data_IF_248365082774
#
_entry.id   IF_248365082774
#
_cell.length_a   1.000
_cell.length_b   1.000
_cell.length_c   1.000
_cell.angle_alpha   90.00
_cell.angle_beta   90.00
_cell.angle_gamma   90.00
#
_symmetry.space_group_name_H-M   'P 1'
#
loop_
_entity.id
_entity.type
_entity.pdbx_description
1 polymer ?
#
# COMPACT_ATOMS: atom_id res chain seq x y z
N UNK A 1 -7.70 46.20 27.10
CA UNK A 1 -6.70 45.47 25.95
C UNK A 1 -6.73 43.84 26.13
N UNK A 2 -7.34 43.17 25.14
CA UNK A 2 -7.96 42.18 24.66
C UNK A 2 -7.03 41.41 24.58
N UNK A 3 -6.97 40.12 25.52
CA UNK A 3 -6.25 38.51 25.37
C UNK A 3 -6.24 38.06 24.31
N UNK A 4 -5.56 37.79 23.53
CA UNK A 4 -4.96 37.15 22.53
C UNK A 4 -5.05 35.43 22.92
N UNK A 5 -6.16 34.76 23.18
CA UNK A 5 -5.79 33.10 23.19
C UNK A 5 -4.59 32.69 22.37
N UNK A 6 -3.98 31.83 22.61
CA UNK A 6 -2.93 30.99 22.29
C UNK A 6 -3.69 29.90 22.02
N UNK A 7 -4.19 29.52 20.65
CA UNK A 7 -5.34 27.93 20.67
C UNK A 7 -3.97 26.81 20.47
N UNK A 8 -3.78 26.25 22.06
CA UNK A 8 -3.07 24.55 21.36
C UNK A 8 -4.02 24.25 21.04
N UNK A 9 -2.91 23.56 19.72
CA UNK A 9 -3.93 22.68 18.83
C UNK A 9 -3.38 21.17 19.63
N UNK A 10 -4.40 20.53 20.40
CA UNK A 10 -4.32 19.65 20.94
C UNK A 10 -4.18 18.74 19.65
N UNK A 11 -2.90 18.17 19.82
CA UNK A 11 -2.38 16.79 18.12
C UNK A 11 -3.39 15.97 19.30
N UNK A 12 -4.97 15.34 18.96
CA UNK A 12 -4.83 13.53 19.13
C UNK A 12 -4.36 12.84 18.81
N UNK A 13 -2.74 12.73 19.33
CA UNK A 13 -2.12 11.01 18.93
C UNK A 13 -3.27 10.37 19.31
N UNK A 14 -4.42 9.65 18.14
CA UNK A 14 -5.21 9.20 18.15
C UNK A 14 -4.67 7.27 17.78
N UNK A 15 -3.86 6.93 18.44
CA UNK A 15 -4.31 5.47 18.76
C UNK A 15 -3.70 4.18 17.51
N UNK A 16 -3.14 4.57 16.82
CA UNK A 16 -2.46 3.99 15.49
C UNK A 16 -1.57 2.74 15.94
N UNK A 17 -0.84 3.04 17.22
CA UNK A 17 0.58 2.23 17.41
C UNK A 17 0.02 1.45 18.84
N UNK A 18 -0.65 2.37 19.37
CA UNK A 18 -1.33 1.55 21.42
C UNK A 18 -2.09 0.43 21.00
N UNK A 19 -3.05 0.13 19.94
CA UNK A 19 -3.97 -1.08 19.47
C UNK A 19 -2.68 -2.24 19.20
N UNK A 20 -1.60 -2.23 18.70
CA UNK A 20 -0.64 -3.09 18.19
C UNK A 20 -0.27 -3.70 19.44
N UNK A 21 -0.62 -3.48 20.76
CA UNK A 21 0.47 -3.95 21.78
C UNK A 21 -0.58 -4.31 23.18
N UNK A 22 -1.73 -3.98 23.17
CA UNK A 22 -2.42 -4.14 24.24
C UNK A 22 -4.06 -5.05 23.16
N UNK A 23 -4.02 -6.29 22.95
CA UNK A 23 -5.52 -6.98 23.47
C UNK A 23 -4.77 -8.67 23.23
N UNK A 24 -4.83 -9.44 24.34
CA UNK A 24 -5.03 -10.49 24.28
C UNK A 24 -6.04 -10.87 24.81
N UNK A 25 -7.06 -11.29 23.87
CA UNK A 25 -8.53 -11.82 23.96
C UNK A 25 -9.67 -11.03 24.06
N UNK A 26 -9.55 -10.38 23.08
CA UNK A 26 -11.27 -9.78 21.84
C UNK A 26 -11.02 -9.89 20.85
N UNK A 27 -12.32 -11.30 20.53
CA UNK A 27 -13.16 -11.43 19.98
C UNK A 27 -12.48 -11.98 18.26
N UNK A 28 -11.01 -12.26 18.01
CA UNK A 28 -10.14 -12.73 17.46
C UNK A 28 -10.35 -13.86 16.65
N UNK A 29 -11.60 -14.92 17.41
CA UNK A 29 -11.82 -15.88 16.97
C UNK A 29 -12.78 -16.52 16.26
N UNK A 30 -13.34 -15.28 15.62
CA UNK A 30 -14.67 -15.27 14.62
C UNK A 30 -13.99 -15.14 13.13
N UNK A 31 -12.88 -14.43 13.00
CA UNK A 31 -12.99 -14.22 11.49
C UNK A 31 -12.92 -16.11 11.01
N UNK A 32 -13.48 -16.05 9.41
CA UNK A 32 -13.24 -17.08 9.08
C UNK A 32 -12.28 -17.09 7.73
N UNK A 33 -11.23 -16.58 7.83
CA UNK A 33 -9.96 -16.20 7.19
C UNK A 33 -8.76 -16.51 7.51
N UNK A 34 -7.63 -16.90 7.16
CA UNK A 34 -6.35 -16.64 7.93
C UNK A 34 -5.35 -16.14 6.79
N UNK A 35 -4.70 -15.36 6.87
CA UNK A 35 -3.76 -14.80 6.16
C UNK A 35 -2.10 -16.02 6.30
N UNK A 36 -1.99 -16.12 4.86
CA UNK A 36 -1.64 -17.44 4.63
C UNK A 36 0.24 -17.05 4.92
N UNK A 37 1.06 -17.65 5.51
CA UNK A 37 2.19 -17.68 5.07
C UNK A 37 2.83 -18.19 3.59
N UNK A 38 3.52 -16.92 3.25
CA UNK A 38 4.52 -16.93 1.86
C UNK A 38 6.03 -17.29 1.50
N UNK A 39 6.59 -18.29 1.30
CA UNK A 39 7.46 -18.68 1.57
C UNK A 39 8.41 -19.16 2.65
N UNK A 40 7.68 -19.11 3.50
CA UNK A 40 7.52 -19.64 5.22
C UNK A 40 7.99 -18.56 5.54
N UNK A 41 7.54 -17.25 5.07
CA UNK A 41 7.15 -15.86 6.22
C UNK A 41 5.93 -15.37 6.29
N UNK A 42 6.00 -15.43 7.34
CA UNK A 42 4.53 -14.66 7.81
C UNK A 42 4.25 -12.83 7.04
N UNK A 43 3.20 -12.96 7.09
CA UNK A 43 2.90 -11.33 6.49
C UNK A 43 2.46 -10.50 7.79
N UNK A 44 3.70 -10.21 8.51
CA UNK A 44 3.56 -9.01 9.20
C UNK A 44 4.00 -7.97 9.35
N UNK A 45 3.55 -6.14 9.92
CA UNK A 45 4.07 -5.47 9.63
C UNK A 45 5.58 -5.50 9.84
N UNK A 46 6.15 -6.15 10.65
CA UNK A 46 7.88 -6.59 11.12
C UNK A 46 8.48 -6.95 9.87
N UNK A 47 7.79 -8.03 9.17
CA UNK A 47 8.36 -8.61 8.15
C UNK A 47 8.31 -8.03 6.84
N UNK A 48 6.95 -7.16 6.63
CA UNK A 48 7.13 -6.23 6.16
C UNK A 48 7.87 -5.04 5.98
N UNK A 49 8.53 -4.40 7.29
CA UNK A 49 9.08 -3.40 7.23
C UNK A 49 10.64 -3.70 7.04
N UNK A 50 11.14 -5.08 7.50
CA UNK A 50 12.51 -5.13 7.78
C UNK A 50 13.01 -6.02 6.20
N UNK A 51 11.86 -6.15 5.39
CA UNK A 51 12.15 -6.48 3.92
C UNK A 51 11.68 -8.22 3.89
N UNK A 52 11.64 -8.95 5.25
CA UNK A 52 11.72 -10.55 4.80
C UNK A 52 10.40 -11.09 4.40
N UNK A 53 9.51 -10.31 4.64
CA UNK A 53 7.84 -10.53 3.29
C UNK A 53 8.09 -10.26 1.97
N UNK A 54 8.19 -10.74 1.09
CA UNK A 54 8.47 -10.48 -0.33
C UNK A 54 7.65 -10.08 -1.42
N UNK A 55 6.29 -10.18 -1.03
CA UNK A 55 5.40 -9.91 -1.87
C UNK A 55 4.84 -8.25 -0.88
N UNK A 56 5.48 -7.77 -1.17
CA UNK A 56 5.81 -6.13 -0.66
C UNK A 56 6.38 -4.84 -1.73
N UNK A 57 5.60 -3.82 -1.22
CA UNK A 57 6.20 -2.64 -2.62
C UNK A 57 6.12 -1.33 -1.58
N UNK A 58 7.18 -0.69 -1.82
CA UNK A 58 7.48 0.63 -1.61
C UNK A 58 6.15 1.53 -2.04
N UNK A 59 5.55 2.51 -1.43
CA UNK A 59 5.28 3.69 -1.89
C UNK A 59 5.71 4.85 -2.49
N UNK A 60 6.07 5.22 -3.46
CA UNK A 60 7.44 6.10 -3.47
C UNK A 60 6.98 7.46 -4.08
N UNK A 61 7.19 8.82 -3.24
CA UNK A 61 7.70 9.54 -4.26
C UNK A 61 8.95 10.04 -5.16
N UNK A 62 9.09 10.33 -5.91
CA UNK A 62 10.19 10.90 -6.75
C UNK A 62 10.15 11.75 -7.45
N UNK A 63 11.42 12.67 -7.43
CA UNK A 63 11.92 13.85 -7.28
C UNK A 63 13.15 13.72 -8.53
N UNK A 64 13.46 14.46 -9.54
CA UNK A 64 14.20 14.67 -9.91
C UNK A 64 15.70 15.34 -9.88
N UNK A 65 16.71 14.51 -9.33
CA UNK A 65 17.87 14.98 -8.67
C UNK A 65 16.59 15.52 -7.11
N UNK A 66 17.93 16.03 -5.93
CA UNK A 66 17.00 16.27 -4.56
C UNK A 66 15.99 17.53 -4.38
N UNK A 67 15.06 16.77 -4.10
CA UNK A 67 14.16 17.89 -3.69
C UNK A 67 14.24 19.16 -3.14
N UNK A 68 14.09 20.51 -3.73
CA UNK A 68 14.13 21.46 -2.80
C UNK A 68 12.83 22.59 -3.01
N UNK A 69 12.92 23.59 -1.84
CA UNK A 69 11.81 24.77 -1.59
C UNK A 69 10.30 23.88 -1.09
N UNK A 70 9.04 24.11 -1.55
CA UNK A 70 7.92 23.68 -1.33
C UNK A 70 7.77 22.33 -1.66
N UNK A 71 8.49 21.57 -2.69
CA UNK A 71 8.36 20.16 -2.93
C UNK A 71 8.82 19.64 -1.51
N UNK A 72 10.66 19.96 -1.01
CA UNK A 72 11.14 19.53 -0.09
C UNK A 72 10.09 19.50 0.82
N UNK A 73 9.59 20.66 1.64
CA UNK A 73 8.53 20.55 3.07
C UNK A 73 7.53 19.92 2.45
N UNK A 74 7.14 19.97 1.30
CA UNK A 74 5.81 18.70 1.51
C UNK A 74 5.91 17.30 1.42
N UNK A 75 7.28 17.30 0.90
CA UNK A 75 7.36 15.41 1.22
C UNK A 75 8.13 15.38 2.77
N UNK A 76 8.50 16.50 3.34
CA UNK A 76 8.69 16.52 4.85
C UNK A 76 7.61 16.10 6.04
N UNK A 77 6.42 17.11 5.18
CA UNK A 77 5.21 16.81 5.94
C UNK A 77 4.63 15.92 5.56
N UNK A 78 4.97 15.06 4.62
CA UNK A 78 4.28 13.56 4.10
C UNK A 78 5.37 12.17 5.47
N UNK A 79 6.71 12.61 5.71
CA UNK A 79 7.28 11.82 6.57
C UNK A 79 7.46 12.30 8.05
N UNK A 80 6.56 13.19 8.31
CA UNK A 80 6.12 14.01 9.48
C UNK A 80 5.08 12.66 10.63
N UNK A 81 5.13 12.76 11.57
CA UNK A 81 4.12 12.17 12.41
C UNK A 81 2.79 12.30 11.88
N UNK A 82 2.46 13.42 11.45
CA UNK A 82 1.40 14.10 10.91
C UNK A 82 0.95 12.79 9.37
N UNK A 83 1.96 13.52 8.71
CA UNK A 83 1.81 12.06 7.46
C UNK A 83 2.10 11.39 7.54
N UNK A 84 2.58 10.44 8.37
CA UNK A 84 2.82 8.93 8.58
C UNK A 84 1.47 8.66 9.28
N UNK A 85 0.60 9.24 10.02
CA UNK A 85 -0.84 9.11 10.47
C UNK A 85 -1.65 8.91 9.03
N UNK A 86 -1.35 9.77 8.00
CA UNK A 86 -2.24 10.01 7.01
C UNK A 86 -1.80 8.54 5.99
N UNK A 87 -0.82 8.27 6.11
CA UNK A 87 -0.51 7.02 5.73
C UNK A 87 -1.39 5.34 6.46
N UNK A 88 -1.00 5.83 7.46
CA UNK A 88 -1.78 4.63 8.47
C UNK A 88 -3.35 4.45 8.41
N UNK A 89 -4.12 5.51 8.22
CA UNK A 89 -5.36 6.16 8.09
C UNK A 89 -5.55 5.71 6.63
N UNK A 90 -4.53 4.84 5.82
CA UNK A 90 -4.84 4.81 4.36
C UNK A 90 -4.88 3.40 4.29
N UNK A 91 -4.45 2.58 5.25
CA UNK A 91 -4.66 0.96 5.30
C UNK A 91 -2.58 0.32 5.13
N UNK A 92 -2.08 1.33 5.05
CA UNK A 92 -0.77 1.27 4.49
C UNK A 92 0.26 1.32 5.77
N UNK A 93 1.51 0.83 5.69
CA UNK A 93 2.45 0.40 6.59
C UNK A 93 3.26 1.78 6.98
N UNK A 94 3.09 2.93 8.10
CA UNK A 94 4.36 3.88 8.00
C UNK A 94 5.89 3.45 8.16
N UNK A 95 6.72 4.32 7.43
CA UNK A 95 8.25 4.31 7.10
C UNK A 95 8.62 4.18 8.98
N UNK A 96 8.25 5.33 9.34
CA UNK A 96 8.84 5.74 10.84
C UNK A 96 7.51 6.22 11.80
N UNK A 97 7.46 5.42 12.62
CA UNK A 97 6.04 5.29 13.46
C UNK A 97 6.72 6.11 14.84
N UNK A 98 7.80 6.70 14.68
CA UNK A 98 8.58 8.16 15.79
C UNK A 98 8.49 9.08 14.38
N UNK A 99 8.44 9.39 13.65
CA UNK A 99 8.57 10.38 13.04
C UNK A 99 8.35 11.48 13.96
N UNK A 100 9.23 12.97 13.52
CA UNK A 100 8.80 13.87 14.43
C UNK A 100 7.75 14.85 13.97
N UNK A 101 7.05 15.85 14.73
CA UNK A 101 6.09 16.75 14.17
C UNK A 101 6.53 17.41 13.09
N UNK A 102 5.44 18.00 12.19
CA UNK A 102 5.87 18.86 11.07
C UNK A 102 6.63 20.09 11.19
N UNK A 103 7.60 20.27 10.56
CA UNK A 103 7.91 21.46 10.53
C UNK A 103 8.54 22.43 9.73
N UNK A 104 7.66 23.54 9.38
CA UNK A 104 7.47 24.17 8.12
C UNK A 104 8.60 24.57 7.58
N UNK A 105 9.37 24.78 6.24
CA UNK A 105 10.35 25.69 5.94
C UNK A 105 10.32 26.53 5.29
N UNK A 106 8.80 26.88 4.72
CA UNK A 106 9.04 27.57 3.46
C UNK A 106 8.24 29.28 3.79
N UNK A 107 7.82 29.55 3.32
CA UNK A 107 7.63 31.12 4.03
C UNK A 107 5.96 31.25 3.19
N UNK A 108 5.19 31.25 3.95
CA UNK A 108 3.81 31.21 3.85
C UNK A 108 3.70 32.41 2.86
N UNK A 109 3.58 33.28 2.73
CA UNK A 109 3.41 34.27 2.33
C UNK A 109 3.81 34.11 0.59
N UNK A 110 4.47 33.66 0.14
CA UNK A 110 4.71 33.47 -1.07
C UNK A 110 4.23 31.66 -1.92
N UNK A 111 3.88 32.45 -2.83
CA UNK A 111 2.46 31.67 -3.91
C UNK A 111 3.50 30.27 -4.52
N UNK A 112 3.46 29.37 -4.33
CA UNK A 112 4.19 28.14 -4.41
C UNK A 112 2.38 27.11 -5.36
N UNK A 113 3.25 26.40 -6.42
CA UNK A 113 2.08 25.65 -7.23
C UNK A 113 3.23 24.12 -7.14
N UNK A 114 2.94 22.65 -6.81
CA UNK A 114 3.07 21.53 -6.88
C UNK A 114 2.53 20.87 -7.51
N UNK A 115 2.87 20.21 -8.82
CA UNK A 115 2.26 19.12 -9.52
C UNK A 115 2.61 17.96 -9.70
N UNK A 116 1.63 17.16 -9.42
CA UNK A 116 2.40 15.90 -9.11
C UNK A 116 1.58 14.58 -9.99
N UNK A 117 2.24 13.36 -10.36
CA UNK A 117 1.44 12.61 -11.37
C UNK A 117 2.07 11.19 -11.01
N UNK A 118 1.12 10.48 -10.95
CA UNK A 118 1.28 8.83 -11.34
C UNK A 118 0.59 7.78 -10.34
N UNK A 119 0.88 7.35 -9.55
CA UNK A 119 0.59 5.89 -9.40
C UNK A 119 -0.95 6.19 -8.49
N UNK A 120 -1.99 5.52 -9.33
CA UNK A 120 -3.70 5.12 -8.64
C UNK A 120 -3.71 4.96 -7.28
N UNK A 121 -2.34 3.34 -6.44
CA UNK A 121 -2.28 3.72 -5.69
C UNK A 121 -1.74 4.22 -4.08
N UNK A 122 -0.94 5.16 -4.83
CA UNK A 122 -0.76 6.36 -3.85
C UNK A 122 -1.63 7.82 -3.64
N UNK A 123 -2.34 7.83 -4.91
CA UNK A 123 -3.48 8.80 -5.03
C UNK A 123 -4.53 8.58 -3.75
N UNK A 124 -5.27 8.02 -3.25
CA UNK A 124 -5.50 8.48 -1.95
C UNK A 124 -4.81 9.21 -0.25
N UNK A 125 -3.44 8.54 -0.35
CA UNK A 125 -2.81 9.52 0.39
C UNK A 125 -2.35 11.15 0.31
N UNK A 126 -1.90 10.73 -1.05
CA UNK A 126 -1.57 12.00 -1.40
C UNK A 126 -3.18 13.17 -1.52
N UNK A 127 -4.05 12.59 -1.82
CA UNK A 127 -5.03 13.58 -1.80
C UNK A 127 -5.71 13.99 -0.30
N UNK A 128 -5.35 13.00 0.80
CA UNK A 128 -5.32 13.48 1.85
C UNK A 128 -4.09 14.53 2.66
N UNK A 129 -2.87 14.23 2.08
CA UNK A 129 -1.94 15.00 2.87
C UNK A 129 -2.14 16.40 1.54
N UNK A 130 -2.18 16.59 0.51
CA UNK A 130 -3.16 18.00 0.03
C UNK A 130 -4.16 18.80 0.88
N UNK A 131 -5.49 18.10 1.11
CA UNK A 131 -5.95 18.72 1.73
C UNK A 131 -5.62 19.21 3.56
N UNK A 132 -5.22 18.37 4.13
CA UNK A 132 -3.93 18.97 4.92
C UNK A 132 -3.06 19.68 4.76
N UNK A 133 -1.95 19.41 4.38
CA UNK A 133 -1.01 20.77 4.13
C UNK A 133 -1.66 21.94 3.41
N UNK A 134 -2.56 22.01 2.51
CA UNK A 134 -3.14 23.39 2.28
C UNK A 134 -3.80 23.96 3.24
N UNK A 135 -4.34 23.61 4.37
CA UNK A 135 -5.00 23.99 5.57
C UNK A 135 -3.83 24.66 6.15
N UNK A 136 -2.45 24.34 6.16
CA UNK A 136 -1.27 24.54 7.01
C UNK A 136 -0.76 26.19 6.00
N UNK A 137 -1.14 25.79 4.96
CA UNK A 137 -0.52 26.34 3.31
C UNK A 137 -1.14 27.07 2.80
N UNK A 138 -1.59 28.16 3.33
CA UNK A 138 -2.52 28.27 2.25
C UNK A 138 -2.70 28.82 0.98
N UNK A 139 -1.10 29.46 0.59
CA UNK A 139 -0.61 29.82 -0.56
C UNK A 139 0.42 28.83 -1.49
N UNK A 140 0.13 27.63 -0.68
CA UNK A 140 0.55 26.33 -1.48
C UNK A 140 -1.18 26.05 -2.39
N UNK A 141 -0.53 25.40 -3.82
CA UNK A 141 -1.38 24.81 -4.58
C UNK A 141 -0.87 23.19 -5.08
N UNK A 142 -1.15 22.31 -4.21
CA UNK A 142 -1.32 20.52 -5.24
C UNK A 142 -1.83 20.30 -6.41
N UNK A 143 -1.66 19.60 -7.35
CA UNK A 143 -2.33 19.07 -8.87
C UNK A 143 -2.08 18.05 -8.52
N UNK A 144 -2.96 17.73 -8.34
CA UNK A 144 -2.47 15.89 -8.68
C UNK A 144 -3.51 15.20 -9.53
N UNK A 145 -2.74 14.17 -10.24
CA UNK A 145 -2.82 13.51 -11.62
C UNK A 145 -2.47 11.72 -11.19
N UNK A 146 -3.76 10.62 -11.08
CA UNK A 146 -3.94 9.54 -11.06
C UNK A 146 -3.63 8.90 -12.57
N UNK A 147 -2.58 8.20 -13.23
CA UNK A 147 -2.50 7.65 -14.31
C UNK A 147 -1.39 6.54 -14.68
N UNK A 148 -0.91 6.65 -13.14
CA UNK A 148 0.05 5.11 -12.99
C UNK A 148 1.83 5.19 -12.89
N UNK A 149 2.40 4.73 -11.93
CA UNK A 149 3.63 4.77 -11.21
C UNK A 149 4.50 5.09 -12.71
N UNK A 150 4.54 4.62 -14.23
CA UNK A 150 5.53 4.55 -14.71
C UNK A 150 5.29 6.10 -15.84
N UNK A 151 3.37 6.25 -15.85
CA UNK A 151 3.24 7.77 -16.32
C UNK A 151 3.64 8.64 -15.76
N UNK A 152 3.55 8.71 -13.79
CA UNK A 152 4.37 9.36 -13.33
C UNK A 152 6.21 9.64 -12.94
N UNK A 153 6.54 8.21 -13.36
CA UNK A 153 8.28 8.72 -13.29
C UNK A 153 8.42 8.80 -14.71
N UNK A 154 7.90 9.14 -15.80
CA UNK A 154 8.25 9.59 -17.02
C UNK A 154 7.68 11.50 -17.04
N UNK A 155 6.82 11.63 -16.30
CA UNK A 155 6.17 13.04 -15.55
C UNK A 155 7.32 13.88 -15.02
N UNK A 156 8.34 13.04 -14.18
CA UNK A 156 8.75 13.85 -13.24
C UNK A 156 10.35 13.49 -13.86
N UNK A 157 10.41 12.46 -14.83
CA UNK A 157 12.03 12.95 -15.75
C UNK A 157 11.89 14.06 -16.73
N UNK A 158 10.48 14.15 -17.18
CA UNK A 158 10.86 15.41 -17.87
C UNK A 158 10.32 16.49 -17.52
N UNK A 159 9.99 16.84 -16.36
CA UNK A 159 9.73 17.74 -15.72
C UNK A 159 8.74 18.71 -15.86
N UNK A 160 7.43 17.45 -16.51
CA UNK A 160 6.25 17.83 -16.72
C UNK A 160 5.70 17.71 -15.21
N UNK A 161 6.44 17.18 -14.43
CA UNK A 161 5.60 17.15 -12.67
C UNK A 161 6.96 17.54 -12.07
N UNK A 162 6.38 17.78 -10.94
CA UNK A 162 7.87 18.12 -9.56
C UNK A 162 7.87 16.93 -9.12
N UNK A 163 7.09 16.18 -8.94
CA UNK A 163 6.58 14.60 -8.08
C UNK A 163 6.08 14.07 -8.87
N UNK A 164 6.80 12.56 -9.21
CA UNK A 164 6.24 11.26 -9.49
C UNK A 164 5.91 10.20 -8.37
N UNK A 165 4.41 10.11 -8.78
CA UNK A 165 3.77 8.97 -7.95
C UNK A 165 3.81 7.52 -7.95
N UNK A 166 4.71 6.27 -7.54
CA UNK A 166 4.98 5.33 -7.85
C UNK A 166 4.68 4.30 -6.67
N UNK A 167 3.95 3.30 -6.50
CA UNK A 167 3.70 2.07 -6.13
C UNK A 167 4.30 0.50 -6.20
N UNK A 168 5.85 0.75 -7.02
CA UNK A 168 6.81 0.07 -6.85
C UNK A 168 8.12 0.94 -7.19
N UNK A 169 9.20 -0.14 -7.23
CA UNK A 169 10.65 0.62 -7.07
C UNK A 169 11.16 1.20 -8.46
N UNK A 170 12.13 1.72 -8.37
CA UNK A 170 12.69 2.24 -9.08
C UNK A 170 13.02 1.50 -10.41
N UNK A 171 12.45 1.58 -11.52
CA UNK A 171 13.43 1.09 -12.29
C UNK A 171 15.09 1.72 -12.52
N UNK A 172 16.08 1.03 -12.97
CA UNK A 172 17.51 0.87 -12.95
C UNK A 172 17.62 2.14 -14.49
N UNK A 173 16.93 2.07 -15.39
CA UNK A 173 16.30 3.42 -16.38
C UNK A 173 15.88 4.62 -15.88
N UNK A 174 15.45 4.35 -14.87
CA UNK A 174 14.13 5.65 -14.32
C UNK A 174 15.61 6.38 -12.94
N UNK A 175 16.59 5.75 -12.51
CA UNK A 175 17.17 6.30 -11.57
C UNK A 175 18.93 6.62 -12.41
N UNK A 176 18.72 5.76 -13.48
CA UNK A 176 19.81 6.63 -14.86
C UNK A 176 19.71 7.71 -14.86
N UNK A 177 18.11 8.07 -15.09
CA UNK A 177 17.64 9.23 -15.90
C UNK A 177 17.58 10.45 -14.76
N UNK A 178 17.67 10.09 -13.64
CA UNK A 178 18.08 10.91 -12.19
C UNK A 178 17.04 11.12 -11.39
N UNK A 179 16.28 10.42 -11.18
CA UNK A 179 14.73 10.02 -10.89
C UNK A 179 15.79 9.67 -9.34
N UNK A 180 15.48 10.62 -8.17
CA UNK A 180 15.35 10.05 -6.76
C UNK A 180 13.97 9.63 -6.02
N UNK A 181 13.77 8.20 -5.36
CA UNK A 181 13.20 8.04 -4.48
C UNK A 181 12.84 8.38 -2.88
N UNK A 182 11.74 9.07 -2.76
CA UNK A 182 11.20 9.12 -0.98
C UNK A 182 10.55 7.54 -0.78
N UNK A 183 10.69 6.82 0.09
CA UNK A 183 9.86 5.64 0.26
C UNK A 183 8.77 6.80 1.80
N UNK A 184 7.21 6.89 1.53
CA UNK A 184 6.80 7.09 1.81
C UNK A 184 5.54 6.55 2.87
N UNK A 185 5.67 5.05 2.57
CA UNK A 185 4.77 4.14 3.04
C UNK A 185 5.08 2.99 2.07
N UNK A 186 4.88 1.95 3.24
CA UNK A 186 5.08 0.26 2.51
C UNK A 186 3.46 -0.54 2.29
N UNK A 187 3.71 -1.58 1.64
CA UNK A 187 2.34 -1.71 1.26
C UNK A 187 2.57 -3.69 1.41
N UNK A 188 1.94 -4.44 2.20
CA UNK A 188 2.23 -5.79 1.79
C UNK A 188 1.09 -6.32 1.51
N UNK A 189 1.28 -7.26 0.75
CA UNK A 189 0.27 -7.84 0.08
C UNK A 189 -0.08 -9.14 0.54
N UNK A 190 -1.04 -9.23 1.39
CA UNK A 190 -1.47 -10.87 2.28
C UNK A 190 -2.13 -11.19 1.43
N UNK A 191 -1.54 -12.66 1.17
CA UNK A 191 -2.32 -13.52 0.46
C UNK A 191 -3.51 -14.35 1.81
N UNK A 192 -4.93 -14.48 1.31
CA UNK A 192 -6.03 -15.03 2.81
C UNK A 192 -6.52 -15.49 1.95
N UNK A 193 -6.93 -16.57 2.98
CA UNK A 193 -7.90 -18.16 2.51
C UNK A 193 -8.47 -18.14 3.45
N UNK A 194 -9.99 -18.92 3.02
CA UNK A 194 -10.80 -18.99 4.02
C UNK A 194 -10.99 -20.59 4.95
N UNK A 195 -10.87 -20.47 6.17
CA UNK A 195 -10.45 -21.69 7.31
C UNK A 195 -10.93 -22.64 7.09
N UNK A 196 -11.47 -23.16 6.16
CA UNK A 196 -11.87 -24.34 5.55
C UNK A 196 -10.70 -24.77 4.50
N UNK A 197 -9.86 -24.57 4.32
CA UNK A 197 -9.13 -24.79 3.63
C UNK A 197 -7.96 -25.56 4.19
N UNK A 198 -8.20 -26.55 4.63
CA UNK A 198 -7.06 -27.57 5.90
C UNK A 198 -6.25 -27.76 4.89
N UNK A 199 -5.16 -28.30 5.41
CA UNK A 199 -4.01 -29.17 5.62
C UNK A 199 -2.47 -28.04 4.56
N UNK A 200 -2.86 -26.89 4.39
CA UNK A 200 -1.95 -25.78 3.95
C UNK A 200 -1.84 -25.07 4.85
N UNK A 201 -0.86 -24.65 5.16
CA UNK A 201 -0.06 -23.43 6.56
C UNK A 201 1.07 -22.22 5.40
N UNK A 202 1.15 -22.77 4.47
CA UNK A 202 2.11 -22.14 3.55
C UNK A 202 2.14 -22.38 2.20
N UNK A 203 2.00 -21.19 1.62
CA UNK A 203 2.78 -21.34 -0.26
C UNK A 203 3.94 -20.67 -0.96
N UNK A 204 4.30 -21.25 -1.31
CA UNK A 204 5.53 -20.47 -2.07
C UNK A 204 4.89 -20.29 -3.25
N UNK A 205 5.53 -18.75 -3.70
CA UNK A 205 5.28 -17.63 -4.50
C UNK A 205 5.10 -18.45 -6.46
N UNK A 206 5.80 -19.53 -6.67
CA UNK A 206 4.96 -20.63 -7.45
C UNK A 206 3.59 -20.98 -7.43
N UNK A 207 3.54 -21.31 -6.30
CA UNK A 207 2.10 -22.04 -5.80
C UNK A 207 1.07 -20.76 -5.77
N UNK A 208 1.17 -19.96 -5.79
CA UNK A 208 0.37 -18.65 -5.92
C UNK A 208 0.13 -18.62 -7.44
N UNK A 209 1.33 -18.08 -8.20
CA UNK A 209 1.38 -18.10 -9.68
C UNK A 209 0.43 -19.13 -10.30
N UNK A 210 0.77 -20.37 -9.94
CA UNK A 210 0.31 -21.18 -10.47
C UNK A 210 -1.69 -21.70 -9.91
N UNK A 211 -1.86 -21.20 -9.19
CA UNK A 211 -3.33 -20.86 -8.44
C UNK A 211 -4.22 -19.84 -9.21
N UNK A 212 -3.18 -18.98 -9.60
CA UNK A 212 -3.58 -17.61 -10.26
C UNK A 212 -3.47 -17.83 -11.91
N UNK A 213 -2.70 -18.37 -12.47
CA UNK A 213 -2.67 -18.54 -13.71
C UNK A 213 -3.89 -20.01 -14.18
N UNK A 214 -4.47 -20.84 -13.21
CA UNK A 214 -5.41 -21.90 -13.70
C UNK A 214 -4.91 -23.15 -13.70
N UNK A 215 -3.67 -23.75 -13.45
CA UNK A 215 -2.61 -24.72 -12.98
C UNK A 215 -3.31 -25.68 -12.01
N UNK A 216 -3.11 -24.70 -10.92
CA UNK A 216 -3.48 -25.16 -10.21
C UNK A 216 -5.11 -24.83 -9.73
N UNK A 217 -6.00 -26.31 -9.36
CA UNK A 217 -7.46 -25.70 -9.57
C UNK A 217 -8.70 -26.87 -7.82
N UNK A 218 -7.52 -27.97 -7.80
CA UNK A 218 -8.06 -28.21 -6.47
C UNK A 218 -6.78 -27.88 -5.14
N UNK A 219 -6.86 -27.62 -4.59
CA UNK A 219 -6.56 -28.08 -2.96
C UNK A 219 -5.53 -29.16 -2.83
N UNK A 220 -5.94 -30.14 -3.30
CA UNK A 220 -5.27 -31.20 -2.99
C UNK A 220 -4.12 -31.72 -3.97
N UNK A 221 -3.63 -30.56 -4.77
CA UNK A 221 -2.70 -30.24 -5.75
C UNK A 221 -0.94 -29.83 -5.29
N UNK A 222 -1.80 -28.97 -3.82
CA UNK A 222 -0.98 -28.37 -2.84
C UNK A 222 -0.63 -29.09 -1.71
N UNK A 223 -1.86 -30.38 -1.72
CA UNK A 223 -1.03 -31.26 -0.27
C UNK A 223 -2.49 -30.89 0.44
N UNK A 224 -3.46 -29.85 0.34
CA UNK A 224 -4.27 -29.42 0.79
C UNK A 224 -5.77 -30.49 0.55
N UNK A 225 -7.05 -30.04 1.41
CA UNK A 225 -8.50 -30.58 1.33
C UNK A 225 -8.73 -30.54 -0.18
N UNK A 226 -9.45 -32.14 -0.72
CA UNK A 226 -9.53 -32.37 -1.64
C UNK A 226 -10.74 -31.56 -1.95
N UNK A 227 -10.68 -30.01 -2.52
CA UNK A 227 -12.14 -29.11 -2.72
C UNK A 227 -11.13 -28.16 -3.89
N UNK A 228 -12.27 -28.00 -4.74
CA UNK A 228 -12.04 -26.94 -6.05
C UNK A 228 -11.58 -25.60 -4.82
N UNK A 229 -10.45 -24.79 -6.02
CA UNK A 229 -10.24 -23.65 -5.74
C UNK A 229 -10.92 -22.49 -6.14
N UNK A 230 -11.54 -21.78 -5.25
CA UNK A 230 -12.42 -20.36 -5.11
C UNK A 230 -11.51 -18.89 -5.66
N UNK A 231 -10.96 -18.80 -6.99
CA UNK A 231 -10.00 -17.76 -7.30
C UNK A 231 -10.47 -16.76 -7.17
N UNK A 232 -10.09 -15.61 -5.82
CA UNK A 232 -10.64 -14.64 -5.91
C UNK A 232 -9.46 -13.47 -6.09
N UNK A 233 -9.82 -12.54 -6.46
CA UNK A 233 -9.02 -11.50 -6.58
C UNK A 233 -9.92 -9.65 -6.87
N UNK A 234 -9.32 -8.72 -7.47
CA UNK A 234 -9.38 -6.92 -7.54
C UNK A 234 -10.42 -6.97 -9.12
N UNK A 235 -10.97 -6.07 -9.39
CA UNK A 235 -11.18 -5.64 -10.83
C UNK A 235 -9.84 -5.12 -10.98
N UNK A 236 -9.47 -5.30 -12.64
CA UNK A 236 -8.39 -4.64 -13.41
C UNK A 236 -7.92 -3.08 -12.77
N UNK A 237 -8.74 -2.46 -12.67
CA UNK A 237 -8.36 -0.63 -12.17
C UNK A 237 -7.84 -0.94 -10.84
N UNK A 238 -8.22 -1.93 -10.08
CA UNK A 238 -7.36 -1.84 -8.24
C UNK A 238 -5.87 -1.94 -8.54
N UNK A 239 -5.28 -0.76 -7.94
CA UNK A 239 -4.02 -0.76 -7.32
C UNK A 239 -3.38 -1.80 -6.59
N UNK A 240 -4.21 -2.48 -5.59
CA UNK A 240 -4.15 -4.02 -5.46
C UNK A 240 -3.41 -4.77 -6.23
N UNK A 241 -4.63 -5.21 -7.36
CA UNK A 241 -4.33 -5.75 -8.50
C UNK A 241 -3.38 -5.66 -9.25
N UNK A 242 -2.86 -4.70 -9.37
CA UNK A 242 -1.80 -4.17 -9.91
C UNK A 242 -0.48 -4.51 -9.67
N UNK A 243 -0.46 -4.63 -7.89
CA UNK A 243 0.43 -4.90 -7.37
C UNK A 243 1.31 -6.28 -7.12
N UNK A 244 -0.04 -6.99 -7.02
CA UNK A 244 -0.16 -8.93 -7.06
C UNK A 244 0.59 -9.04 -8.10
N UNK A 245 -0.23 -8.50 -9.62
CA UNK A 245 0.84 -9.21 -10.75
C UNK A 245 2.08 -8.52 -10.66
N UNK A 246 2.14 -7.31 -10.94
CA UNK A 246 3.55 -6.92 -10.69
C UNK A 246 4.33 -8.05 -9.91
N UNK A 247 4.46 -7.77 -8.79
CA UNK A 247 5.17 -8.36 -7.60
C UNK A 247 5.23 -9.84 -7.73
N UNK A 248 4.34 -10.54 -8.54
CA UNK A 248 4.44 -11.97 -8.76
C UNK A 248 5.11 -12.04 -10.35
N UNK A 249 4.86 -11.47 -11.52
CA UNK A 249 5.20 -11.46 -12.68
C UNK A 249 6.77 -10.72 -12.45
N UNK A 250 7.25 -10.21 -11.34
CA UNK A 250 8.69 -9.89 -11.15
C UNK A 250 9.55 -10.80 -10.85
N UNK A 251 9.08 -12.11 -9.81
CA UNK A 251 9.54 -12.90 -9.05
C UNK A 251 9.19 -14.45 -9.04
N UNK A 252 8.24 -14.60 -10.57
CA UNK A 252 8.03 -15.95 -11.05
C UNK A 252 8.22 -15.78 -12.33
N UNK A 253 9.13 -16.69 -12.51
CA UNK A 253 9.35 -16.90 -14.29
C UNK A 253 8.02 -17.29 -15.18
N UNK A 254 7.34 -16.65 -16.04
CA UNK A 254 6.39 -17.39 -17.12
C UNK A 254 4.99 -16.57 -16.43
N UNK A 255 4.96 -16.04 -15.06
CA UNK A 255 3.89 -15.46 -14.74
C UNK A 255 4.01 -14.19 -15.34
N UNK A 256 2.30 -13.65 -15.46
CA UNK A 256 2.08 -12.29 -16.19
C UNK A 256 0.35 -11.81 -15.72
N UNK A 257 0.52 -10.94 -15.90
CA UNK A 257 -0.96 -9.88 -15.96
C UNK A 257 -1.94 -10.71 -16.67
N UNK A 258 -1.42 -10.95 -17.80
CA UNK A 258 -1.75 -11.74 -18.83
C UNK A 258 -1.77 -12.86 -18.73
N UNK A 259 -1.39 -13.92 -17.90
CA UNK A 259 -1.72 -15.48 -17.07
C UNK A 259 -2.91 -15.51 -16.54
N UNK A 260 -3.24 -14.40 -16.00
CA UNK A 260 -4.63 -14.44 -14.97
C UNK A 260 -5.70 -15.27 -15.48
N UNK A 261 -6.17 -16.30 -14.48
CA UNK A 261 -7.00 -16.76 -15.01
C UNK A 261 -8.24 -16.19 -14.89
N UNK A 262 -9.32 -16.36 -16.30
CA UNK A 262 -10.58 -16.24 -16.43
C UNK A 262 -11.63 -16.84 -15.68
N UNK A 263 -11.10 -17.75 -14.78
CA UNK A 263 -12.07 -18.26 -13.38
C UNK A 263 -12.25 -17.17 -12.39
N UNK A 264 -10.92 -16.31 -11.99
CA UNK A 264 -10.61 -15.26 -11.16
C UNK A 264 -12.31 -14.76 -10.57
N UNK A 265 -12.98 -14.48 -9.54
CA UNK A 265 -13.95 -13.61 -9.26
C UNK A 265 -13.53 -12.25 -8.89
N UNK A 266 -13.74 -11.44 -9.44
CA UNK A 266 -13.15 -10.11 -9.31
C UNK A 266 -14.22 -9.31 -8.69
N UNK A 267 -13.59 -8.35 -7.50
CA UNK A 267 -14.61 -7.86 -6.61
C UNK A 267 -14.00 -5.98 -6.51
N UNK A 268 -14.55 -5.08 -6.52
CA UNK A 268 -14.20 -3.98 -6.61
C UNK A 268 -13.57 -3.03 -5.22
N UNK A 269 -13.74 -4.09 -4.26
CA UNK A 269 -12.75 -3.63 -3.25
C UNK A 269 -12.59 -4.64 -2.38
N UNK A 270 -11.45 -4.55 -1.33
CA UNK A 270 -10.47 -5.00 -0.63
C UNK A 270 -11.41 -5.50 0.07
N UNK A 271 -12.28 -4.60 1.08
CA UNK A 271 -13.60 -5.36 1.91
C UNK A 271 -14.57 -6.17 1.54
N UNK A 272 -14.77 -6.31 0.07
CA UNK A 272 -15.76 -6.87 -1.09
C UNK A 272 -15.31 -8.22 -0.94
N UNK A 273 -13.65 -8.36 -1.33
CA UNK A 273 -13.29 -9.63 -1.39
C UNK A 273 -13.08 -10.25 -0.42
N UNK A 274 -12.32 -9.58 0.60
CA UNK A 274 -12.43 -9.98 2.51
C UNK A 274 -13.82 -10.66 2.78
N UNK A 275 -14.61 -9.82 2.75
CA UNK A 275 -16.15 -10.52 2.92
C UNK A 275 -16.22 -11.83 2.16
N UNK A 276 -16.25 -11.80 1.01
CA UNK A 276 -16.56 -13.31 0.43
C UNK A 276 -15.46 -14.54 1.00
N UNK A 277 -14.00 -13.72 0.98
CA UNK A 277 -13.12 -14.99 1.25
C UNK A 277 -13.93 -15.66 2.95
N UNK A 278 -14.38 -14.70 3.76
CA UNK A 278 -15.24 -15.04 5.13
C UNK A 278 -16.01 -15.87 4.96
N UNK A 279 -16.94 -16.07 4.04
CA UNK A 279 -18.37 -16.33 3.47
C UNK A 279 -18.03 -17.63 2.75
N UNK A 280 -17.23 -17.87 2.02
CA UNK A 280 -17.27 -18.69 0.91
C UNK A 280 -16.25 -20.31 0.90
N UNK A 281 -16.43 -20.97 0.94
CA UNK A 281 -15.07 -22.28 1.76
C UNK A 281 -14.35 -22.44 0.92
N UNK A 282 -13.25 -22.53 0.93
CA UNK A 282 -12.25 -22.81 -0.41
C UNK A 282 -12.04 -22.00 -0.89
N UNK A 283 -11.74 -20.47 -0.41
CA UNK A 283 -11.45 -19.61 -1.35
C UNK A 283 -10.35 -18.85 -1.01
N UNK A 284 -9.58 -18.30 -2.22
CA UNK A 284 -8.09 -17.54 -1.90
C UNK A 284 -8.02 -16.27 -2.26
N UNK A 285 -7.83 -15.24 -1.76
CA UNK A 285 -7.73 -14.07 -2.49
C UNK A 285 -6.24 -13.23 -2.13
N UNK A 286 -6.27 -11.88 -2.41
CA UNK A 286 -5.39 -11.22 -1.97
C UNK A 286 -5.74 -9.50 -1.17
N UNK A 287 -5.55 -9.10 -0.50
CA UNK A 287 -5.59 -7.62 -0.06
C UNK A 287 -4.37 -7.08 0.54
N UNK A 288 -4.47 -5.77 0.70
CA UNK A 288 -3.54 -5.04 1.61
C UNK A 288 -3.55 -5.79 2.84
N UNK A 289 -2.55 -5.79 3.11
CA UNK A 289 -1.82 -6.55 4.59
C UNK A 289 -2.51 -5.85 5.91
N UNK A 290 -2.61 -4.00 6.03
CA UNK A 290 -3.24 -3.41 6.85
C UNK A 290 -4.54 -3.85 7.04
N UNK A 291 -5.49 -4.15 6.04
CA UNK A 291 -6.79 -4.33 5.90
C UNK A 291 -6.72 -6.08 6.40
N UNK A 292 -6.03 -6.75 6.21
CA UNK A 292 -6.05 -8.15 6.44
C UNK A 292 -5.92 -7.71 8.17
N UNK A 293 -5.36 -7.74 8.50
CA UNK A 293 -4.72 -7.08 9.70
C UNK A 293 -5.76 -6.63 10.69
N UNK A 294 -6.45 -5.88 10.44
CA UNK A 294 -7.79 -5.20 11.00
C UNK A 294 -8.90 -6.15 10.93
N UNK A 295 -8.83 -6.87 10.13
CA UNK A 295 -10.07 -7.84 10.50
C UNK A 295 -9.75 -8.95 10.89
N UNK A 296 -8.72 -9.12 11.63
CA UNK A 296 -8.02 -10.33 12.72
C UNK A 296 -8.32 -10.10 14.00
#
# INVERSE_FOLDING_TARGET
>A
MKIAAVAAIAIIAIAGVAVFMMNSDDGKDDAKFEIMNVEGVDATVDNVVNGSYTLQRGLILATKGTASGAVADLISYVLSAEGQAIVEDNDYIAVDSSAPAYKSTIDDKTSYSITIQGSTTVNPIMMAVEEEYEKIHPNVRISITANGSGTGAAAAIDGTADIGMLSRDLKTSETDAGLVPTVIGKDGIAIIVNKSVTGIDNLTLAQIAKIYDGTYTNWNQLGGVDHTIDVCGRESSSGTRGAFEELLSGKVAGFSSSSVTDKMVEFASNNALLTHIETTDYSIGYVSLGIALEAL
#
